data_IF_054955008799
#
_entry.id   IF_054955008799
#
_cell.length_a   1.000
_cell.length_b   1.000
_cell.length_c   1.000
_cell.angle_alpha   90.00
_cell.angle_beta   90.00
_cell.angle_gamma   90.00
#
_symmetry.space_group_name_H-M   'P 1'
#
loop_
_entity.id
_entity.type
_entity.pdbx_description
1 polymer ?
#
# COMPACT_ATOMS: atom_id res chain seq x y z
N UNK A 1 12.85 2.66 -11.74
CA UNK A 1 14.23 3.45 -11.86
C UNK A 1 14.25 4.66 -11.46
N UNK A 2 15.33 5.30 -11.10
CA UNK A 2 15.22 7.22 -10.89
C UNK A 2 14.81 7.31 -12.64
N UNK A 3 14.81 7.29 -13.76
CA UNK A 3 14.82 8.08 -14.62
C UNK A 3 13.56 7.28 -14.98
N UNK A 4 12.82 7.03 -14.24
CA UNK A 4 11.48 6.40 -14.74
C UNK A 4 11.22 5.19 -15.33
N UNK A 5 12.05 4.48 -15.66
CA UNK A 5 12.58 2.72 -16.21
C UNK A 5 11.74 2.29 -15.91
N UNK A 6 10.50 1.14 -16.01
CA UNK A 6 10.26 -0.14 -15.14
C UNK A 6 11.34 -1.49 -15.39
N UNK A 7 12.25 -2.20 -14.64
CA UNK A 7 12.58 -2.92 -14.77
C UNK A 7 12.63 -4.33 -14.07
N UNK A 8 12.88 -5.03 -14.34
CA UNK A 8 12.65 -6.48 -13.33
C UNK A 8 14.10 -6.59 -13.04
N UNK A 9 13.76 -6.42 -11.52
CA UNK A 9 15.29 -6.00 -10.34
C UNK A 9 15.38 -7.77 -9.99
N UNK A 10 14.21 -8.18 -9.53
CA UNK A 10 14.63 -10.21 -9.15
C UNK A 10 13.48 -11.26 -8.75
N UNK A 11 13.86 -11.70 -8.14
CA UNK A 11 12.49 -12.81 -7.90
C UNK A 11 12.47 -12.95 -6.38
N UNK A 12 11.56 -13.14 -5.77
CA UNK A 12 10.99 -13.35 -4.73
C UNK A 12 10.59 -14.49 -4.16
N UNK A 13 10.80 -15.52 -3.35
CA UNK A 13 10.40 -17.18 -3.30
C UNK A 13 10.16 -17.08 -1.66
N UNK A 14 9.15 -17.61 -1.61
CA UNK A 14 8.48 -17.98 0.12
C UNK A 14 7.95 -19.01 0.63
N UNK A 15 8.81 -20.29 0.71
CA UNK A 15 8.10 -21.41 1.19
C UNK A 15 7.82 -21.65 2.90
N UNK A 16 6.28 -21.93 3.08
CA UNK A 16 5.35 -22.11 4.54
C UNK A 16 5.65 -23.50 4.60
N UNK A 17 6.16 -23.59 6.15
CA UNK A 17 6.81 -24.32 6.79
C UNK A 17 5.39 -24.61 7.82
N UNK A 18 4.98 -26.19 8.29
CA UNK A 18 4.41 -26.21 8.49
C UNK A 18 4.30 -25.73 10.42
N UNK A 19 5.22 -25.52 10.66
CA UNK A 19 5.23 -24.55 12.26
C UNK A 19 5.21 -23.56 11.97
N UNK A 20 4.43 -22.87 11.01
CA UNK A 20 4.29 -21.60 10.81
C UNK A 20 5.34 -20.78 10.53
N UNK A 21 6.47 -20.92 10.23
CA UNK A 21 7.82 -20.32 9.43
C UNK A 21 7.58 -20.55 8.15
N UNK A 22 8.44 -19.19 7.66
CA UNK A 22 8.82 -19.09 6.48
C UNK A 22 9.67 -18.92 5.39
N UNK A 23 10.22 -19.95 5.00
CA UNK A 23 11.41 -19.61 4.68
C UNK A 23 11.52 -18.73 3.13
N UNK A 24 12.19 -17.94 3.10
CA UNK A 24 12.21 -16.48 2.06
C UNK A 24 13.57 -16.09 1.70
N UNK A 25 13.36 -16.00 0.49
CA UNK A 25 14.65 -15.92 -0.29
C UNK A 25 14.41 -14.60 -1.96
N UNK A 26 15.68 -13.75 -1.91
CA UNK A 26 15.46 -12.60 -2.92
C UNK A 26 16.83 -13.00 -3.84
N UNK A 27 16.45 -13.18 -5.29
CA UNK A 27 17.81 -13.21 -5.59
C UNK A 27 17.41 -12.20 -7.11
N UNK A 28 18.50 -11.32 -7.29
CA UNK A 28 18.70 -10.30 -8.37
C UNK A 28 18.13 -10.69 -9.55
N UNK A 29 17.75 -10.09 -10.75
CA UNK A 29 18.02 -10.98 -11.90
C UNK A 29 19.87 -10.64 -12.35
N UNK A 30 20.25 -11.45 -13.50
CA UNK A 30 20.95 -10.90 -13.77
C UNK A 30 21.61 -10.13 -15.24
N UNK A 31 20.23 -9.42 -15.57
CA UNK A 31 19.86 -8.71 -15.99
C UNK A 31 19.73 -6.98 -15.70
N UNK A 32 19.42 -7.26 -14.29
CA UNK A 32 19.33 -5.92 -13.73
C UNK A 32 20.58 -5.70 -13.34
N UNK A 33 21.66 -7.04 -12.70
CA UNK A 33 22.69 -6.57 -12.23
C UNK A 33 23.67 -6.22 -13.33
N UNK A 34 23.55 -6.22 -14.23
CA UNK A 34 23.96 -5.98 -15.86
C UNK A 34 23.59 -4.67 -15.95
N UNK A 35 23.35 -4.13 -15.64
CA UNK A 35 22.25 -2.78 -15.95
C UNK A 35 23.14 -1.32 -15.01
N UNK A 36 23.85 -0.62 -15.66
CA UNK A 36 24.72 0.24 -15.13
C UNK A 36 23.90 1.29 -14.52
N UNK A 37 22.70 1.47 -14.25
CA UNK A 37 21.77 2.10 -13.23
C UNK A 37 21.30 1.15 -12.20
N UNK A 38 21.68 0.18 -11.91
CA UNK A 38 21.26 -1.02 -11.12
C UNK A 38 22.04 -0.28 -9.39
N UNK A 39 20.79 -0.73 -8.55
CA UNK A 39 21.31 0.09 -7.19
C UNK A 39 21.01 -1.38 -6.13
N UNK A 40 21.41 -1.52 -4.79
CA UNK A 40 20.99 -2.51 -3.95
C UNK A 40 19.56 -1.79 -3.40
N UNK A 41 18.58 -2.47 -2.97
CA UNK A 41 17.00 -2.50 -2.77
C UNK A 41 17.30 -1.88 -1.37
N UNK A 42 17.81 -2.58 -0.97
CA UNK A 42 18.36 -2.14 0.44
C UNK A 42 19.79 -2.23 0.60
N UNK A 43 20.44 -1.40 0.60
CA UNK A 43 22.15 -1.89 0.51
C UNK A 43 22.73 -2.11 2.02
N UNK A 44 21.71 -2.14 2.76
CA UNK A 44 22.53 -3.04 4.28
C UNK A 44 21.84 -4.80 4.30
N UNK A 45 20.78 -5.05 3.76
CA UNK A 45 20.03 -6.43 4.27
C UNK A 45 19.86 -6.91 2.79
N UNK A 46 20.01 -5.82 1.79
CA UNK A 46 19.76 -6.79 -0.04
C UNK A 46 20.48 -5.96 -0.52
N UNK A 47 22.12 -6.19 -0.56
CA UNK A 47 23.48 -5.83 -1.06
C UNK A 47 23.38 -6.35 -2.66
N UNK A 48 23.76 -5.74 -3.90
CA UNK A 48 23.52 -5.88 -4.76
C UNK A 48 24.61 -7.05 -5.67
N UNK A 49 24.49 -8.36 -4.97
CA UNK A 49 25.39 -9.21 -5.09
C UNK A 49 24.30 -10.76 -6.03
N UNK A 50 24.92 -11.13 -6.70
CA UNK A 50 24.61 -12.35 -7.49
C UNK A 50 24.05 -13.22 -6.61
N UNK A 51 23.09 -14.20 -6.79
CA UNK A 51 22.95 -15.71 -6.31
C UNK A 51 21.38 -15.39 -5.27
N UNK A 52 20.95 -15.94 -4.56
CA UNK A 52 19.94 -15.82 -3.34
C UNK A 52 20.34 -15.34 -2.37
N UNK A 53 19.25 -14.87 -1.94
CA UNK A 53 19.95 -14.05 -0.38
C UNK A 53 18.88 -14.48 0.60
N UNK A 54 18.94 -15.17 1.37
CA UNK A 54 17.78 -15.85 2.67
C UNK A 54 17.48 -14.63 3.32
N UNK A 55 16.24 -14.72 3.62
CA UNK A 55 15.69 -13.50 4.75
C UNK A 55 16.08 -14.06 6.08
N UNK A 56 16.25 -13.63 6.90
CA UNK A 56 16.59 -13.94 8.26
C UNK A 56 15.90 -13.29 9.17
N UNK A 57 14.41 -13.53 8.84
CA UNK A 57 13.37 -13.24 9.55
C UNK A 57 11.71 -13.88 9.26
N UNK A 58 12.03 -15.26 9.89
CA UNK A 58 11.32 -16.47 9.55
C UNK A 58 9.99 -16.01 9.90
N UNK A 59 9.39 -15.40 10.53
CA UNK A 59 7.85 -14.73 10.49
C UNK A 59 7.46 -13.64 9.61
N UNK A 60 8.40 -12.84 8.72
CA UNK A 60 8.38 -12.22 7.66
C UNK A 60 8.00 -13.07 6.34
N UNK A 61 9.50 -13.36 6.45
CA UNK A 61 9.21 -14.28 5.21
C UNK A 61 10.26 -13.69 3.63
N UNK A 62 10.00 -12.23 4.08
CA UNK A 62 10.43 -11.30 2.96
C UNK A 62 11.46 -10.22 3.83
N UNK A 63 12.31 -10.04 2.83
CA UNK A 63 13.55 -8.67 3.72
C UNK A 63 12.35 -7.15 3.74
N UNK A 64 12.93 -6.31 4.62
CA UNK A 64 12.32 -5.50 5.29
C UNK A 64 11.60 -4.47 4.28
N UNK A 65 13.02 -4.35 2.58
CA UNK A 65 12.48 -3.36 2.25
C UNK A 65 10.97 -4.04 1.45
N UNK A 66 10.64 -5.07 1.17
CA UNK A 66 9.73 -5.47 0.67
C UNK A 66 8.32 -5.12 2.07
N UNK A 67 8.52 -5.91 2.42
CA UNK A 67 6.98 -5.29 4.03
C UNK A 67 6.59 -4.57 3.99
N UNK A 68 8.01 -3.30 3.65
CA UNK A 68 7.63 -1.59 3.94
C UNK A 68 7.07 -1.17 2.55
N UNK A 69 6.96 -1.85 1.11
CA UNK A 69 6.05 -1.81 0.11
C UNK A 69 4.90 -2.17 0.43
N UNK A 70 4.43 -2.86 1.37
CA UNK A 70 3.26 -3.25 1.67
C UNK A 70 2.34 -1.90 2.65
N UNK A 71 0.93 -2.47 2.25
CA UNK A 71 -0.08 -1.05 2.68
C UNK A 71 -0.01 -1.29 4.62
N UNK A 72 -0.40 -0.44 5.18
CA UNK A 72 -0.70 -0.13 6.25
C UNK A 72 -1.30 -0.93 6.83
N UNK A 73 -2.14 -1.13 8.32
CA UNK A 73 -2.56 -1.45 8.86
C UNK A 73 -3.87 -1.77 8.20
N UNK A 74 -4.57 -0.45 7.92
CA UNK A 74 -5.88 -0.44 7.21
C UNK A 74 -5.91 -1.09 6.38
N UNK A 75 -4.95 -0.64 5.23
CA UNK A 75 -4.83 -0.84 3.79
C UNK A 75 -4.42 -2.44 3.93
N UNK A 76 -3.86 -2.73 4.65
CA UNK A 76 -3.78 -4.62 4.90
C UNK A 76 -4.99 -5.41 4.99
N UNK A 77 -6.02 -4.50 6.09
CA UNK A 77 -7.23 -5.15 6.39
C UNK A 77 -8.41 -4.91 5.36
N UNK A 78 -7.84 -4.16 4.48
CA UNK A 78 -9.04 -4.09 2.89
C UNK A 78 -8.29 -4.93 2.34
N UNK A 79 -7.30 -5.36 2.06
CA UNK A 79 -6.65 -6.44 1.04
C UNK A 79 -7.41 -7.53 1.50
N UNK A 80 -6.85 -7.98 2.87
CA UNK A 80 -7.95 -9.64 3.57
C UNK A 80 -9.36 -9.68 3.25
N UNK A 81 -10.02 -8.31 3.59
CA UNK A 81 -11.01 -8.49 3.31
C UNK A 81 -11.50 -8.66 1.31
N UNK A 82 -10.81 -7.93 1.00
CA UNK A 82 -11.18 -8.43 -0.22
C UNK A 82 -10.88 -9.66 -1.15
N UNK A 83 -10.25 -10.30 -0.17
CA UNK A 83 -9.93 -11.46 -1.03
C UNK A 83 -10.46 -12.76 0.09
N UNK A 84 -10.93 -12.00 1.11
CA UNK A 84 -11.65 -13.27 1.67
C UNK A 84 -10.41 -14.24 2.56
N UNK A 85 -9.29 -13.72 2.86
CA UNK A 85 -7.84 -14.01 3.72
C UNK A 85 -8.18 -14.05 5.16
N UNK A 86 -8.14 -15.54 5.87
CA UNK A 86 -7.85 -16.01 7.08
C UNK A 86 -6.35 -15.35 7.40
N UNK A 87 -6.22 -14.59 9.12
CA UNK A 87 -5.03 -14.47 9.89
C UNK A 87 -4.12 -14.85 9.14
N UNK A 88 -4.36 -16.18 8.83
CA UNK A 88 -3.23 -17.25 8.37
C UNK A 88 -2.65 -16.97 7.38
N UNK A 89 -3.54 -16.41 6.02
CA UNK A 89 -3.23 -16.00 4.91
C UNK A 89 -2.35 -14.80 4.57
N UNK A 90 -2.54 -13.84 6.05
CA UNK A 90 -2.42 -12.33 6.01
C UNK A 90 -1.14 -12.45 6.07
N UNK A 91 -0.06 -12.99 5.44
CA UNK A 91 1.26 -13.02 5.22
C UNK A 91 2.16 -12.40 4.46
N UNK A 92 3.45 -11.56 5.02
CA UNK A 92 3.19 -10.68 3.44
C UNK A 92 3.62 -11.09 2.29
N UNK A 93 4.65 -12.39 2.00
CA UNK A 93 4.58 -12.53 1.01
C UNK A 93 3.59 -13.07 0.00
N UNK A 94 2.35 -13.38 0.62
CA UNK A 94 1.40 -13.80 0.13
C UNK A 94 0.26 -12.27 -0.49
N UNK A 95 0.35 -11.46 0.80
CA UNK A 95 -0.07 -10.11 0.33
C UNK A 95 0.69 -9.53 -1.04
N UNK A 96 1.88 -9.33 -0.75
CA UNK A 96 2.63 -9.07 -2.07
C UNK A 96 2.13 -9.42 -3.23
N UNK A 97 2.13 -10.95 -3.23
CA UNK A 97 1.55 -11.27 -4.30
C UNK A 97 0.23 -11.10 -4.87
N UNK A 98 -0.82 -10.76 -3.84
CA UNK A 98 -2.16 -10.08 -4.34
C UNK A 98 -2.20 -8.40 -4.56
N UNK A 99 -1.27 -7.92 -4.50
CA UNK A 99 -1.00 -6.34 -4.83
C UNK A 99 -1.28 -5.78 -6.13
N UNK A 100 -0.54 -7.15 -7.36
CA UNK A 100 -0.87 -6.73 -8.60
C UNK A 100 -0.17 -5.73 -9.12
N UNK A 101 1.08 -5.30 -8.57
CA UNK A 101 1.61 -3.91 -9.10
C UNK A 101 1.55 -2.73 -8.26
N UNK A 102 0.37 -2.55 -7.47
CA UNK A 102 0.28 -1.81 -6.26
C UNK A 102 0.66 -1.75 -5.03
N UNK A 103 2.14 -0.99 -4.78
CA UNK A 103 2.47 -0.99 -3.75
C UNK A 103 2.99 0.57 -3.03
N UNK A 104 3.29 0.62 -1.41
CA UNK A 104 4.14 1.71 -1.43
C UNK A 104 5.47 2.13 -2.17
N UNK A 105 5.68 3.52 -2.62
CA UNK A 105 7.05 3.20 -3.39
C UNK A 105 7.75 2.67 -4.22
N UNK A 106 8.47 2.56 -4.91
CA UNK A 106 8.79 2.16 -6.65
C UNK A 106 9.05 0.91 -6.48
N UNK A 107 8.46 0.10 -5.75
CA UNK A 107 8.60 -1.38 -6.04
C UNK A 107 7.04 -1.74 -6.48
N UNK A 108 7.27 -2.54 -7.48
CA UNK A 108 5.86 -3.60 -8.03
C UNK A 108 6.17 -4.76 -7.61
N UNK A 109 5.11 -5.35 -7.46
CA UNK A 109 4.88 -6.80 -7.27
C UNK A 109 3.95 -7.46 -8.70
N UNK A 110 4.66 -8.76 -8.89
CA UNK A 110 3.80 -9.37 -9.89
C UNK A 110 4.13 -11.55 -9.24
N UNK A 111 2.66 -11.87 -9.52
CA UNK A 111 3.27 -13.45 -9.38
C UNK A 111 3.75 -13.81 -10.70
N UNK A 112 4.42 -15.07 -10.77
CA UNK A 112 5.13 -15.86 -11.62
C UNK A 112 4.51 -15.96 -13.08
N UNK A 113 4.68 -15.57 -14.04
CA UNK A 113 4.03 -15.72 -15.30
C UNK A 113 2.23 -14.88 -15.18
N UNK A 114 2.71 -13.77 -14.32
CA UNK A 114 1.33 -12.89 -14.22
C UNK A 114 2.10 -10.98 -14.72
N UNK A 115 1.42 -10.40 -15.78
CA UNK A 115 1.71 -8.81 -15.94
C UNK A 115 1.51 -8.03 -14.76
N UNK A 116 2.56 -6.91 -14.58
CA UNK A 116 2.02 -6.30 -13.73
C UNK A 116 0.79 -5.37 -14.19
N UNK A 117 0.09 -5.11 -13.30
CA UNK A 117 -1.32 -3.83 -13.14
C UNK A 117 -0.55 -2.78 -13.11
N UNK A 118 -0.49 -1.94 -14.38
CA UNK A 118 -0.15 -0.60 -13.79
C UNK A 118 -0.89 0.45 -12.99
N UNK A 119 -2.32 0.05 -13.97
CA UNK A 119 -3.13 1.28 -13.52
C UNK A 119 -4.71 -0.04 -13.42
N UNK A 120 -5.22 0.15 -12.80
CA UNK A 120 -6.70 -0.21 -12.83
C UNK A 120 -7.81 1.55 -13.07
N UNK A 121 -8.24 1.30 -14.09
CA UNK A 121 -9.19 2.08 -14.61
C UNK A 121 -10.73 1.93 -13.56
N UNK A 122 -11.20 2.85 -13.08
CA UNK A 122 -12.03 3.42 -12.14
C UNK A 122 -13.11 3.91 -12.92
N UNK A 123 -14.04 3.34 -12.86
CA UNK A 123 -15.42 4.12 -13.13
C UNK A 123 -15.01 5.81 -12.22
N UNK A 124 -15.67 6.91 -12.74
CA UNK A 124 -16.25 8.35 -11.87
C UNK A 124 -17.13 8.02 -11.05
N UNK A 125 -16.23 8.14 -9.83
CA UNK A 125 -16.88 7.74 -8.02
C UNK A 125 -17.45 9.12 -7.64
N UNK A 126 -18.45 9.17 -6.64
CA UNK A 126 -19.03 9.94 -5.46
C UNK A 126 -18.43 9.65 -4.75
N UNK A 127 -17.56 10.95 -4.48
CA UNK A 127 -16.53 10.84 -2.84
C UNK A 127 -17.47 10.72 -1.93
N UNK A 128 -18.54 11.05 -1.71
CA UNK A 128 -19.31 10.32 -0.78
C UNK A 128 -19.86 9.10 -0.36
N UNK A 129 -19.76 8.61 -1.71
CA UNK A 129 -19.97 6.91 -1.58
C UNK A 129 -18.83 6.06 -1.31
N UNK A 130 -17.87 6.51 -1.91
CA UNK A 130 -16.70 6.11 -0.97
C UNK A 130 -16.09 6.25 0.39
N UNK A 131 -16.52 7.62 0.61
CA UNK A 131 -16.31 8.17 2.14
C UNK A 131 -16.92 6.77 3.07
N UNK A 132 -18.59 6.72 2.65
CA UNK A 132 -19.70 6.01 3.28
C UNK A 132 -19.05 4.59 3.66
N UNK A 133 -18.82 3.68 2.44
CA UNK A 133 -18.14 2.38 2.27
C UNK A 133 -16.51 2.20 3.14
N UNK A 134 -15.93 3.88 2.83
CA UNK A 134 -15.07 3.46 4.24
C UNK A 134 -15.14 3.83 5.55
N UNK A 135 -16.25 4.12 6.40
CA UNK A 135 -16.77 3.92 7.51
C UNK A 135 -17.76 2.83 7.35
N UNK A 136 -18.35 2.42 6.33
CA UNK A 136 -19.17 1.09 6.86
C UNK A 136 -17.94 0.01 7.03
N UNK A 137 -16.64 0.00 6.29
CA UNK A 137 -15.79 -1.05 6.77
C UNK A 137 -15.46 -0.70 8.29
N UNK A 138 -14.96 0.14 8.69
CA UNK A 138 -14.97 0.29 9.77
C UNK A 138 -15.58 0.28 11.01
N UNK A 139 -17.10 0.22 10.68
CA UNK A 139 -17.54 -0.87 11.46
C UNK A 139 -18.29 -1.99 11.30
N UNK A 140 -17.61 -2.83 10.50
CA UNK A 140 -17.76 -4.21 9.51
C UNK A 140 -19.07 -4.27 8.86
N UNK A 141 -20.03 -3.51 8.74
CA UNK A 141 -21.83 -3.53 7.76
C UNK A 141 -20.80 -3.35 6.34
N UNK A 142 -19.40 -3.47 5.80
CA UNK A 142 -19.42 -3.33 4.74
C UNK A 142 -19.40 -4.66 4.03
N UNK A 143 -19.88 -5.13 2.69
CA UNK A 143 -20.05 -6.60 2.32
C UNK A 143 -18.84 -7.03 1.55
N UNK A 144 -18.72 -7.64 1.56
CA UNK A 144 -17.15 -8.79 1.26
C UNK A 144 -17.49 -8.99 -0.21
N UNK A 145 -18.08 -8.13 -0.62
CA UNK A 145 -18.02 -7.89 -3.23
C UNK A 145 -18.68 -7.04 -3.01
N UNK A 146 -18.73 -5.83 -2.03
CA UNK A 146 -19.44 -4.95 -2.37
C UNK A 146 -18.28 -4.34 -3.34
N UNK A 147 -19.06 -3.57 -4.13
CA UNK A 147 -18.36 -2.71 -5.70
C UNK A 147 -17.35 -1.73 -5.02
N UNK A 148 -16.95 -1.19 -3.81
CA UNK A 148 -16.49 0.09 -3.77
C UNK A 148 -15.12 -0.77 -2.79
N UNK A 149 -15.13 -1.49 -2.11
CA UNK A 149 -13.90 -2.02 -1.72
C UNK A 149 -12.80 -2.19 -2.74
N UNK A 150 -12.65 -2.39 -3.63
CA UNK A 150 -11.56 -1.95 -4.65
C UNK A 150 -10.93 -0.59 -4.82
N UNK A 151 -12.00 0.67 -4.64
CA UNK A 151 -11.94 2.27 -4.16
C UNK A 151 -10.91 1.85 -3.03
N UNK A 152 -11.09 1.38 -2.07
CA UNK A 152 -10.75 1.93 -0.91
C UNK A 152 -9.57 1.08 -1.04
N UNK A 153 -9.17 -0.07 -1.56
CA UNK A 153 -8.25 0.05 -1.96
C UNK A 153 -7.20 0.09 -3.24
N UNK A 154 -7.09 1.18 -3.05
CA UNK A 154 -6.39 1.85 -4.08
C UNK A 154 -4.95 1.73 -4.12
N UNK A 155 -4.24 1.33 -5.50
CA UNK A 155 -2.87 1.27 -6.31
C UNK A 155 -2.75 2.46 -5.81
N UNK A 156 -1.01 2.89 -5.09
CA UNK A 156 -0.44 3.42 -4.53
C UNK A 156 -1.40 3.98 -2.89
N UNK A 157 -1.96 3.24 -2.21
CA UNK A 157 -3.06 3.37 -1.26
C UNK A 157 -2.06 3.38 0.09
N UNK A 158 -2.56 4.95 1.21
CA UNK A 158 -1.96 4.61 2.00
C UNK A 158 -0.58 5.12 2.98
N UNK A 159 0.04 6.37 2.98
CA UNK A 159 0.90 6.68 3.18
C UNK A 159 0.71 6.42 4.87
N UNK A 160 1.05 5.17 5.20
CA UNK A 160 0.86 5.29 6.75
C UNK A 160 0.07 5.29 7.68
N UNK A 161 -0.57 4.62 8.80
CA UNK A 161 -1.07 4.63 9.53
C UNK A 161 -2.48 3.73 9.99
N UNK A 162 -3.25 3.54 10.81
CA UNK A 162 -4.32 2.55 11.06
C UNK A 162 -5.51 3.34 10.75
N UNK A 163 -5.99 4.78 10.36
CA UNK A 163 -6.49 5.27 10.56
C UNK A 163 -7.51 5.02 8.77
N UNK A 164 -8.49 4.95 8.08
CA UNK A 164 -9.38 4.98 7.33
C UNK A 164 -8.70 6.10 6.49
N UNK A 165 -8.08 6.16 5.22
CA UNK A 165 -7.41 6.88 3.96
C UNK A 165 -8.26 6.06 2.81
N UNK A 166 -7.94 6.89 1.93
CA UNK A 166 -7.91 6.69 0.63
C UNK A 166 -7.53 7.80 -0.68
N UNK A 167 -6.96 7.38 -1.55
CA UNK A 167 -6.75 8.77 -2.54
C UNK A 167 -8.04 8.20 -3.67
N UNK A 168 -8.08 9.54 -3.73
CA UNK A 168 -9.44 9.67 -4.83
C UNK A 168 -9.05 10.49 -6.04
N UNK A 169 -9.42 10.31 -7.11
CA UNK A 169 -9.06 11.75 -8.05
C UNK A 169 -10.49 12.31 -8.40
N UNK A 170 -10.38 13.48 -8.90
CA UNK A 170 -11.22 14.30 -9.19
C UNK A 170 -11.33 14.33 -10.58
N UNK A 171 -12.26 14.78 -11.87
CA UNK A 171 -12.74 15.25 -12.47
C UNK A 171 -11.44 15.92 -13.56
N UNK A 172 -10.86 16.81 -12.66
CA UNK A 172 -10.05 17.57 -13.24
C UNK A 172 -8.43 17.00 -13.27
N UNK A 173 -8.15 15.69 -12.91
CA UNK A 173 -6.94 15.07 -12.87
C UNK A 173 -6.40 15.01 -11.65
N UNK A 174 -6.63 15.93 -10.76
CA UNK A 174 -6.15 16.13 -9.61
C UNK A 174 -6.14 15.22 -8.52
N UNK A 175 -5.44 14.26 -7.46
CA UNK A 175 -5.26 13.43 -6.62
C UNK A 175 -5.43 14.27 -5.09
N UNK A 176 -6.18 13.67 -4.43
CA UNK A 176 -6.18 13.87 -3.08
C UNK A 176 -6.30 12.82 -2.31
N UNK A 177 -5.75 12.71 -1.30
CA UNK A 177 -5.54 11.67 0.08
C UNK A 177 -6.50 12.23 0.87
N UNK A 178 -7.82 11.51 0.87
CA UNK A 178 -8.58 11.96 1.51
C UNK A 178 -8.52 11.16 2.99
N UNK A 179 -8.82 11.80 4.34
CA UNK A 179 -8.51 11.17 5.64
C UNK A 179 -9.79 11.18 5.91
N UNK A 180 -10.55 9.92 7.11
CA UNK A 180 -11.13 10.53 7.97
C UNK A 180 -11.78 9.92 8.95
N UNK A 181 -12.23 10.41 9.94
CA UNK A 181 -12.14 10.23 11.13
C UNK A 181 -12.10 8.37 11.67
N UNK A 182 -11.46 7.74 12.70
CA UNK A 182 -11.95 6.28 12.57
C UNK A 182 -12.78 6.51 14.08
N UNK A 183 -13.51 5.48 14.17
CA UNK A 183 -14.40 4.97 15.24
C UNK A 183 -13.91 4.71 16.37
N UNK A 184 -12.64 4.45 16.73
CA UNK A 184 -11.47 4.14 18.05
C UNK A 184 -10.70 5.42 18.24
N UNK A 185 -11.30 6.91 17.64
CA UNK A 185 -10.60 8.14 17.99
C UNK A 185 -11.94 8.99 19.03
N UNK A 186 -11.29 9.18 20.02
CA UNK A 186 -11.60 9.63 20.89
C UNK A 186 -12.24 11.36 20.71
N UNK A 187 -10.89 11.79 20.11
CA UNK A 187 -11.28 12.86 19.19
C UNK A 187 -10.37 12.55 18.21
N UNK A 188 -11.33 13.60 16.76
CA UNK A 188 -11.19 13.61 15.37
C UNK A 188 -9.60 13.95 15.72
N UNK A 189 -8.71 13.20 14.58
CA UNK A 189 -7.47 14.15 14.55
C UNK A 189 -7.72 15.16 13.27
N UNK A 190 -8.49 14.57 12.06
CA UNK A 190 -8.83 15.24 11.05
C UNK A 190 -9.23 16.69 10.99
N UNK A 191 -9.89 17.56 12.03
CA UNK A 191 -9.80 19.00 11.72
C UNK A 191 -8.32 19.52 12.68
N UNK A 192 -7.60 18.39 13.30
CA UNK A 192 -6.20 19.13 14.38
C UNK A 192 -5.56 19.36 13.20
N UNK A 193 -5.36 17.99 12.58
CA UNK A 193 -4.54 18.24 11.17
C UNK A 193 -4.56 19.25 10.17
N UNK A 194 -6.04 19.31 10.12
CA UNK A 194 -6.05 20.48 8.77
C UNK A 194 -5.93 21.79 9.65
N UNK A 195 -6.05 22.05 10.87
CA UNK A 195 -5.17 23.55 11.41
C UNK A 195 -4.07 23.44 11.80
N UNK A 196 -3.39 22.35 12.20
CA UNK A 196 -1.95 22.50 12.18
C UNK A 196 -1.24 22.71 10.99
N UNK A 197 -1.95 22.06 9.88
CA UNK A 197 -1.78 22.80 8.23
C UNK A 197 -1.60 23.80 7.70
N UNK A 198 -3.17 24.79 7.69
CA UNK A 198 -3.21 26.20 8.01
C UNK A 198 -2.45 26.81 8.56
N UNK A 199 -1.90 26.64 10.24
CA UNK A 199 -0.60 27.59 10.94
C UNK A 199 0.50 27.01 10.78
N UNK A 200 0.83 26.14 9.71
CA UNK A 200 2.15 25.81 9.30
C UNK A 200 2.48 26.32 8.28
N UNK A 201 1.28 26.91 7.36
CA UNK A 201 1.36 27.67 6.46
C UNK A 201 1.20 28.88 6.75
N UNK A 202 0.99 29.60 7.48
CA UNK A 202 0.32 31.02 8.14
C UNK A 202 1.94 31.55 8.63
N UNK A 203 2.80 30.81 9.26
CA UNK A 203 3.95 30.38 9.60
C UNK A 203 5.39 30.40 8.16
N UNK A 204 4.62 30.29 6.90
CA UNK A 204 5.46 30.30 5.53
C UNK A 204 6.24 29.27 5.27
N UNK A 205 6.04 27.90 6.21
CA UNK A 205 6.23 26.50 5.69
C UNK A 205 5.45 26.30 4.40
N UNK A 206 5.99 25.64 3.53
CA UNK A 206 5.63 24.88 1.91
C UNK A 206 4.98 23.78 3.05
N UNK A 207 3.70 23.20 3.19
CA UNK A 207 2.92 22.63 3.13
C UNK A 207 1.79 22.02 2.17
N UNK A 208 1.36 20.64 2.44
CA UNK A 208 0.24 20.03 1.30
C UNK A 208 -1.18 20.94 1.74
N UNK A 209 -1.63 21.53 0.73
CA UNK A 209 -2.93 21.95 0.03
C UNK A 209 -4.37 21.11 1.18
N UNK A 210 -4.74 21.94 2.10
CA UNK A 210 -6.11 20.61 2.39
C UNK A 210 -7.08 21.58 2.50
N UNK A 211 -8.44 20.58 2.84
CA UNK A 211 -9.81 21.35 2.73
C UNK A 211 -10.44 20.45 3.20
N UNK A 212 -10.75 21.10 4.36
CA UNK A 212 -12.23 20.32 5.37
C UNK A 212 -13.48 20.02 4.36
N UNK A 213 -13.84 19.06 4.35
CA UNK A 213 -15.29 18.72 3.86
C UNK A 213 -16.24 18.86 5.07
N UNK A 214 -17.64 19.58 5.01
CA UNK A 214 -18.31 19.37 5.65
C UNK A 214 -19.87 18.14 6.18
N UNK A 215 -19.62 17.95 7.34
CA UNK A 215 -19.81 16.41 7.63
C UNK A 215 -21.61 16.10 6.86
N UNK A 216 -21.84 16.19 5.97
CA UNK A 216 -22.42 15.88 5.35
C UNK A 216 -22.43 14.07 5.05
N UNK A 217 -21.33 13.62 5.66
CA UNK A 217 -21.38 11.95 5.69
C UNK A 217 -21.77 11.65 6.85
N UNK A 218 -22.98 12.03 7.49
CA UNK A 218 -23.33 11.39 8.78
C UNK A 218 -25.01 10.75 8.01
#
# INVERSE_FOLDING_TARGET
>A
MPDGRRVRAGELVAVYRDNGAIDGQFRYLSSYLDDPEAFPLDPVNLPLVPGPQDVGRPQAGVHGVFEDALPDDWGRRMLCRQYGLSDHQARPPHLLSLMRGGGMGALLFAREHCPVQETVERPPMVLQDVARAALDFEKGELKDNDPLLPYLYGVGTSPGGARPKFLFAMDDGKHFLVKLPSLRDTVSPVPIEAACLATAADCGFSVARSRLLDEGLA
#
